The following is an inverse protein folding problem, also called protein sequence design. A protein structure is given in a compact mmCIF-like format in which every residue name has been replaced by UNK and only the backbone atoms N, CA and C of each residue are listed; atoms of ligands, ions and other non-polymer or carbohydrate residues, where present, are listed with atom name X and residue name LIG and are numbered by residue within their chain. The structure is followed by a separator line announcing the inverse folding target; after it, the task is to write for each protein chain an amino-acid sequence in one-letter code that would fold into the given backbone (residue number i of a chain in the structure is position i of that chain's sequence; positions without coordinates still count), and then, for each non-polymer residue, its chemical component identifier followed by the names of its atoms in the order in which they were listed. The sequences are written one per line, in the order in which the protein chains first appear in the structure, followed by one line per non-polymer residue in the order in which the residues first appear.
data_IF_193178400252
#
_entry.id   IF_193178400252
#
_cell.length_a   1.000
_cell.length_b   1.000
_cell.length_c   1.000
_cell.angle_alpha   90.00
_cell.angle_beta   90.00
_cell.angle_gamma   90.00
#
_symmetry.space_group_name_H-M   'P 1'
#
loop_
_entity.id
_entity.type
_entity.pdbx_description
1 polymer ?
#
# COMPACT_ATOMS: atom_id res chain seq x y z
N UNK A 1 24.17 -27.22 5.56
CA UNK A 1 24.96 -26.19 6.43
C UNK A 1 24.61 -24.56 5.95
N UNK A 2 23.59 -23.91 6.00
CA UNK A 2 22.86 -23.05 5.76
C UNK A 2 24.02 -21.97 6.09
N UNK A 3 24.18 -20.98 5.57
CA UNK A 3 25.15 -19.98 5.92
C UNK A 3 24.17 -18.61 6.80
N UNK A 4 24.40 -17.89 8.16
CA UNK A 4 23.88 -17.23 8.40
C UNK A 4 23.63 -15.53 7.10
N UNK A 5 24.19 -15.61 6.17
CA UNK A 5 24.41 -14.53 5.34
C UNK A 5 23.00 -14.95 4.33
N UNK A 6 22.86 -16.69 4.15
CA UNK A 6 21.92 -17.44 2.80
C UNK A 6 20.29 -17.03 3.98
N UNK A 7 20.67 -16.90 5.52
CA UNK A 7 19.47 -17.01 5.88
C UNK A 7 18.99 -15.55 6.40
N UNK A 8 19.69 -14.88 6.49
CA UNK A 8 19.24 -13.41 6.52
C UNK A 8 19.04 -12.92 4.81
N UNK A 9 19.77 -13.17 3.78
CA UNK A 9 19.10 -13.30 2.88
C UNK A 9 17.87 -13.59 2.29
N UNK A 10 17.54 -14.95 2.60
CA UNK A 10 15.92 -14.89 1.99
C UNK A 10 15.20 -14.63 3.35
N UNK A 11 15.20 -14.40 4.73
CA UNK A 11 14.06 -13.73 5.37
C UNK A 11 14.21 -12.27 4.78
N UNK A 12 15.18 -11.60 4.40
CA UNK A 12 15.53 -10.19 4.09
C UNK A 12 14.13 -9.94 2.60
N UNK A 13 14.53 -10.92 1.48
CA UNK A 13 13.80 -11.20 0.79
C UNK A 13 12.09 -11.28 0.72
N UNK A 14 11.93 -12.06 1.90
CA UNK A 14 10.21 -12.07 1.80
C UNK A 14 9.54 -10.82 2.83
N UNK A 15 10.65 -10.00 3.81
CA UNK A 15 10.16 -8.88 4.46
C UNK A 15 10.20 -7.83 3.04
N UNK A 16 10.96 -7.64 2.36
CA UNK A 16 11.15 -6.80 1.15
C UNK A 16 9.94 -7.11 0.27
N UNK A 17 9.58 -8.22 -0.34
CA UNK A 17 8.89 -8.55 -1.18
C UNK A 17 7.19 -7.73 -0.44
N UNK A 18 6.99 -8.94 0.79
CA UNK A 18 5.94 -8.24 1.68
C UNK A 18 5.68 -7.06 2.04
N UNK A 19 7.25 -5.82 2.22
CA UNK A 19 6.74 -4.64 2.45
C UNK A 19 7.31 -3.61 0.91
N UNK A 20 7.10 -4.29 0.11
CA UNK A 20 7.44 -3.31 -1.48
C UNK A 20 6.50 -2.26 -1.70
N UNK A 21 5.99 -1.84 -0.94
CA UNK A 21 5.26 -0.65 -0.44
C UNK A 21 5.61 0.73 0.24
N UNK A 22 6.80 0.18 1.17
CA UNK A 22 7.65 1.02 1.60
C UNK A 22 9.10 1.78 0.86
N UNK A 23 8.89 0.94 -0.18
CA UNK A 23 10.11 1.44 -0.99
C UNK A 23 11.49 2.03 -0.37
N UNK A 24 11.71 1.93 0.68
CA UNK A 24 13.17 2.38 1.25
C UNK A 24 13.51 1.55 1.89
N UNK A 25 14.69 0.92 1.94
CA UNK A 25 15.49 -0.38 2.62
C UNK A 25 15.37 0.00 4.16
N UNK A 26 15.71 1.23 4.90
CA UNK A 26 15.81 1.47 6.07
C UNK A 26 14.37 1.61 7.01
N UNK A 27 13.41 1.89 5.83
CA UNK A 27 12.09 2.01 6.23
C UNK A 27 11.87 0.40 7.01
N UNK A 28 11.97 -0.52 5.22
CA UNK A 28 11.59 -1.86 5.41
C UNK A 28 11.99 -2.75 6.59
N UNK A 29 13.47 -2.42 7.08
CA UNK A 29 14.19 -2.82 7.94
C UNK A 29 13.88 -2.23 9.12
N UNK A 30 13.38 -0.84 9.84
CA UNK A 30 12.52 -0.52 10.84
C UNK A 30 11.44 -1.38 10.64
N UNK A 31 10.77 -1.38 10.13
CA UNK A 31 9.23 -2.26 10.73
C UNK A 31 9.32 -3.87 10.29
N UNK A 32 9.99 -4.18 9.92
CA UNK A 32 10.36 -5.55 10.25
C UNK A 32 11.07 -5.82 11.66
N UNK A 33 11.93 -5.02 12.37
CA UNK A 33 12.37 -5.03 13.63
C UNK A 33 11.02 -5.05 14.64
N UNK A 34 10.02 -3.86 14.14
CA UNK A 34 8.75 -4.05 15.00
C UNK A 34 7.83 -5.05 15.02
N UNK A 35 7.76 -5.60 13.54
CA UNK A 35 7.02 -6.76 13.85
C UNK A 35 7.67 -7.92 14.68
N UNK A 36 8.80 -8.27 14.27
CA UNK A 36 9.52 -9.61 14.47
C UNK A 36 9.92 -9.04 16.46
N UNK A 37 10.12 -7.90 17.17
CA UNK A 37 10.17 -7.54 18.05
C UNK A 37 8.62 -7.83 18.86
N UNK A 38 7.88 -7.89 18.21
CA UNK A 38 6.45 -8.25 18.26
C UNK A 38 5.99 -9.85 18.53
N UNK A 39 6.78 -10.39 18.12
CA UNK A 39 6.44 -11.72 17.82
C UNK A 39 5.64 -12.23 16.56
N UNK A 40 5.35 -11.13 15.72
CA UNK A 40 4.65 -11.35 14.45
C UNK A 40 5.44 -11.35 13.20
N UNK A 41 5.34 -13.14 13.37
CA UNK A 41 5.54 -13.49 11.76
C UNK A 41 5.84 -12.99 10.61
N UNK A 42 5.95 -12.93 9.17
CA UNK A 42 6.54 -12.60 7.66
C UNK A 42 4.71 -12.82 7.71
N UNK A 43 4.30 -14.08 7.34
CA UNK A 43 3.25 -14.49 6.68
C UNK A 43 2.03 -13.81 7.37
N UNK A 44 1.70 -13.42 8.95
CA UNK A 44 0.98 -13.36 9.68
C UNK A 44 0.44 -11.43 8.62
N UNK A 45 1.97 -11.03 8.38
CA UNK A 45 1.80 -9.79 7.91
C UNK A 45 1.27 -9.84 6.83
N UNK A 46 1.52 -10.47 5.83
CA UNK A 46 1.50 -10.96 4.18
C UNK A 46 -0.01 -11.11 4.11
N UNK A 47 -0.61 -12.28 5.11
CA UNK A 47 -2.25 -12.80 4.98
C UNK A 47 -2.73 -11.30 5.27
N UNK A 48 -2.13 -10.43 6.50
CA UNK A 48 -3.20 -9.30 6.72
C UNK A 48 -3.17 -8.21 5.77
N UNK A 49 -2.33 -8.02 4.96
CA UNK A 49 -2.62 -7.21 3.76
C UNK A 49 -3.11 -7.69 2.68
N UNK A 50 -3.14 -9.07 2.20
CA UNK A 50 -3.72 -9.75 1.43
C UNK A 50 -5.30 -9.46 1.55
N UNK A 51 -5.68 -9.06 2.70
CA UNK A 51 -7.24 -9.44 3.19
C UNK A 51 -7.85 -7.79 3.82
N UNK A 52 -6.67 -6.95 3.58
CA UNK A 52 -7.23 -5.86 3.84
C UNK A 52 -7.39 -5.78 5.02
N UNK A 53 -7.24 -6.30 6.18
CA UNK A 53 -7.40 -6.47 7.79
C UNK A 53 -9.03 -7.21 7.70
N UNK A 54 -9.31 -7.37 7.26
CA UNK A 54 -10.57 -7.97 7.55
C UNK A 54 -10.76 -8.72 8.25
N UNK A 55 -9.87 -9.80 8.68
CA UNK A 55 -10.19 -10.67 9.73
C UNK A 55 -9.51 -10.05 11.33
N UNK A 56 -8.73 -9.08 11.05
CA UNK A 56 -8.91 -8.20 12.18
C UNK A 56 -9.92 -7.38 12.54
N UNK A 57 -10.64 -7.04 11.61
CA UNK A 57 -11.98 -5.77 11.87
C UNK A 57 -12.97 -7.25 12.34
N UNK A 58 -13.21 -8.40 11.71
CA UNK A 58 -14.01 -9.57 11.94
C UNK A 58 -13.54 -9.58 13.69
N UNK A 59 -12.68 -9.75 14.19
CA UNK A 59 -11.93 -10.53 15.57
C UNK A 59 -12.46 -9.30 16.46
N UNK A 60 -12.07 -8.43 16.14
CA UNK A 60 -12.76 -6.69 17.37
C UNK A 60 -14.34 -6.73 17.09
N UNK A 61 -14.78 -7.66 15.85
CA UNK A 61 -16.10 -7.39 16.05
C UNK A 61 -17.25 -8.09 16.93
N UNK A 62 -15.88 -9.67 17.23
CA UNK A 62 -16.33 -10.76 17.76
C UNK A 62 -16.82 -10.87 20.00
N UNK A 63 -16.28 -9.25 19.92
CA UNK A 63 -16.02 -8.89 21.26
C UNK A 63 -15.44 -10.06 22.52
N UNK A 64 -14.94 -11.27 21.72
CA UNK A 64 -14.64 -11.53 22.83
C UNK A 64 -12.83 -11.30 23.28
N UNK A 65 -13.30 -11.25 24.30
CA UNK A 65 -12.02 -11.31 25.67
C UNK A 65 -10.24 -11.37 25.31
N UNK A 66 -10.76 -12.38 24.31
CA UNK A 66 -9.00 -12.84 23.79
C UNK A 66 -8.77 -12.79 22.66
N UNK A 67 -9.57 -11.78 21.66
CA UNK A 67 -9.94 -11.37 20.28
C UNK A 67 -8.59 -11.61 20.07
N UNK A 68 -7.82 -10.72 20.52
CA UNK A 68 -6.30 -10.26 19.74
C UNK A 68 -5.13 -11.56 19.65
N UNK A 69 -4.76 -13.04 20.86
CA UNK A 69 -4.40 -13.60 21.20
C UNK A 69 -3.96 -14.50 19.98
N UNK A 70 -5.07 -14.60 18.75
CA UNK A 70 -4.64 -15.38 17.53
C UNK A 70 -3.52 -14.50 16.50
N UNK A 71 -3.53 -13.23 16.59
CA UNK A 71 -2.71 -12.61 16.35
C UNK A 71 -1.36 -11.61 16.77
N UNK A 72 -1.51 -12.50 18.02
CA UNK A 72 0.24 -12.20 18.79
C UNK A 72 -0.43 -11.18 19.99
N UNK A 73 -1.45 -10.74 20.23
CA UNK A 73 -2.24 -9.43 21.26
C UNK A 73 -2.18 -8.45 20.74
N UNK A 74 -2.40 -7.06 21.67
CA UNK A 74 -3.27 -5.87 21.11
C UNK A 74 -1.89 -5.01 20.64
N UNK A 75 -0.82 -5.32 20.93
CA UNK A 75 0.68 -4.55 20.28
C UNK A 75 0.49 -5.51 18.78
N UNK A 76 0.39 -6.46 18.20
CA UNK A 76 0.76 -6.74 17.19
C UNK A 76 -0.53 -6.22 16.25
N UNK A 77 -2.10 -6.74 16.91
CA UNK A 77 -2.93 -5.97 16.12
C UNK A 77 -2.57 -4.46 15.94
N UNK A 78 -2.46 -3.67 17.08
CA UNK A 78 -2.01 -2.51 16.06
C UNK A 78 -1.04 -2.37 15.43
N UNK A 79 0.37 -2.78 15.61
CA UNK A 79 1.12 -2.82 14.27
C UNK A 79 0.94 -3.52 13.09
N UNK A 80 -0.27 -4.47 12.79
CA UNK A 80 -0.55 -5.33 11.86
C UNK A 80 -1.93 -4.03 11.15
N UNK A 81 -2.77 -3.07 11.90
CA UNK A 81 -4.10 -2.32 11.35
C UNK A 81 -3.22 -0.87 10.57
N UNK A 82 -2.17 -0.63 11.44
CA UNK A 82 -1.13 0.65 10.96
C UNK A 82 -0.27 0.04 9.70
N UNK A 83 0.10 -1.08 9.56
CA UNK A 83 0.54 -1.82 8.01
C UNK A 83 -0.20 -1.66 7.31
N UNK A 84 -1.38 -2.01 7.65
CA UNK A 84 -2.65 -1.72 6.29
C UNK A 84 -3.03 -0.65 6.25
N UNK A 85 -3.02 0.62 6.81
CA UNK A 85 -3.38 2.12 6.91
C UNK A 85 -2.23 2.40 5.42
N UNK A 86 -1.06 2.23 5.82
CA UNK A 86 -0.05 2.60 5.13
C UNK A 86 -0.15 1.62 3.92
N UNK A 87 -0.77 0.47 3.58
CA UNK A 87 -0.60 -0.65 2.55
C UNK A 87 -1.73 0.64 1.56
N UNK A 88 -3.06 0.26 2.00
CA UNK A 88 -3.73 1.31 1.50
C UNK A 88 -3.59 2.41 0.46
N UNK A 89 -2.88 3.59 1.83
CA UNK A 89 -2.34 4.67 1.65
C UNK A 89 -1.56 4.50 0.25
N UNK A 90 -0.43 3.99 -0.27
CA UNK A 90 0.25 3.48 -1.05
C UNK A 90 -0.83 3.28 -2.11
N UNK A 91 -1.40 2.08 -2.46
CA UNK A 91 -2.48 1.96 -3.31
C UNK A 91 -3.57 2.94 -3.50
N UNK A 92 -4.22 3.82 -2.72
CA UNK A 92 -4.25 5.01 -3.11
C UNK A 92 -3.77 6.05 -4.24
N UNK A 93 -2.48 6.53 -3.55
CA UNK A 93 -1.48 7.09 -4.17
C UNK A 93 -1.24 6.49 -5.85
N UNK A 94 -0.68 5.35 -5.59
CA UNK A 94 -0.46 4.50 -6.97
C UNK A 94 -1.72 4.42 -8.23
N UNK A 95 -2.78 4.26 -7.55
CA UNK A 95 -4.49 4.33 -7.98
C UNK A 95 -4.51 6.03 -8.92
N UNK A 96 -4.37 7.09 -8.00
CA UNK A 96 -4.35 8.36 -8.17
C UNK A 96 -3.79 8.51 -9.48
N UNK A 97 -2.20 8.50 -9.28
CA UNK A 97 -1.32 8.70 -10.29
C UNK A 97 -1.22 7.82 -11.86
N UNK A 98 -2.18 6.82 -11.94
CA UNK A 98 -2.54 6.22 -13.17
C UNK A 98 -3.60 6.89 -13.69
N UNK A 99 -4.84 7.23 -12.65
CA UNK A 99 -6.12 7.90 -13.23
C UNK A 99 -5.89 9.51 -13.46
N UNK A 100 -4.54 9.96 -12.95
CA UNK A 100 -4.32 11.44 -13.36
C UNK A 100 -3.74 11.41 -15.27
N UNK A 101 -2.78 10.51 -14.99
CA UNK A 101 -2.44 10.09 -16.55
C UNK A 101 -3.23 9.66 -17.88
N UNK A 102 -4.37 8.98 -17.20
CA UNK A 102 -5.68 8.49 -18.04
C UNK A 102 -6.46 9.40 -18.59
N UNK A 103 -6.75 10.22 -17.47
CA UNK A 103 -7.48 11.61 -17.71
C UNK A 103 -6.81 12.38 -18.56
N UNK A 104 -5.94 12.66 -18.10
CA UNK A 104 -5.09 14.10 -19.29
C UNK A 104 -4.98 13.69 -20.44
N UNK A 105 -4.99 12.31 -20.72
CA UNK A 105 -4.95 12.10 -22.10
C UNK A 105 -6.40 11.17 -22.63
N UNK A 106 -7.44 11.58 -21.73
CA UNK A 106 -8.69 11.47 -22.72
C UNK A 106 -9.05 12.71 -22.67
N UNK A 107 -8.13 14.01 -22.20
CA UNK A 107 -8.44 15.52 -22.25
C UNK A 107 -8.18 15.68 -23.52
N UNK A 108 -7.13 15.31 -24.23
CA UNK A 108 -6.73 15.20 -25.29
C UNK A 108 -7.94 14.86 -26.57
N UNK A 109 -8.98 13.52 -26.62
CA UNK A 109 -9.79 13.37 -27.18
C UNK A 109 -11.10 14.14 -27.39
N UNK A 110 -11.61 14.06 -26.10
CA UNK A 110 -12.71 14.12 -25.65
C UNK A 110 -12.74 15.59 -24.95
N UNK A 111 -14.34 15.98 -24.48
CA UNK A 111 -14.76 17.17 -23.64
C UNK A 111 -14.45 17.06 -22.36
N UNK A 112 -13.75 17.80 -21.83
CA UNK A 112 -14.20 17.88 -20.11
C UNK A 112 -15.38 17.20 -19.47
N UNK A 113 -16.93 17.65 -19.69
CA UNK A 113 -17.85 17.41 -19.72
C UNK A 113 -18.56 15.76 -20.20
N UNK A 114 -17.88 15.25 -20.88
CA UNK A 114 -18.35 14.32 -20.73
C UNK A 114 -17.19 13.28 -20.53
N UNK A 115 -16.09 13.49 -20.38
CA UNK A 115 -15.26 12.89 -19.50
C UNK A 115 -15.38 13.03 -17.93
N UNK A 116 -16.01 13.82 -17.42
CA UNK A 116 -16.54 14.40 -15.95
C UNK A 116 -17.88 13.33 -15.79
N UNK A 117 -18.87 13.30 -16.74
CA UNK A 117 -19.78 12.38 -16.24
C UNK A 117 -19.93 11.11 -16.78
N UNK A 118 -18.56 10.36 -17.44
CA UNK A 118 -18.47 9.01 -17.45
C UNK A 118 -18.06 8.55 -15.97
N UNK A 119 -16.64 9.87 -15.24
CA UNK A 119 -16.05 9.41 -14.07
C UNK A 119 -17.15 9.61 -12.98
N UNK A 120 -18.35 10.26 -13.11
CA UNK A 120 -19.30 10.54 -12.00
C UNK A 120 -18.37 11.49 -10.94
N UNK A 121 -17.80 12.32 -11.88
CA UNK A 121 -17.05 13.43 -11.01
C UNK A 121 -17.23 14.91 -12.01
N UNK A 122 -17.07 16.25 -10.92
CA UNK A 122 -17.36 17.74 -11.68
C UNK A 122 -16.80 17.57 -12.64
N UNK A 123 -16.64 18.51 -13.46
CA UNK A 123 -15.95 19.26 -14.91
C UNK A 123 -14.51 19.81 -13.74
N UNK A 124 -14.71 20.59 -13.05
CA UNK A 124 -13.62 21.05 -12.26
C UNK A 124 -12.68 19.65 -11.83
N UNK A 125 -13.40 18.97 -10.82
CA UNK A 125 -12.50 17.73 -10.56
C UNK A 125 -11.42 17.27 -12.02
N UNK A 126 -11.93 16.75 -13.07
CA UNK A 126 -11.61 16.66 -13.75
C UNK A 126 -10.71 17.40 -14.30
N UNK A 127 -10.19 18.09 -14.19
CA UNK A 127 -9.29 19.10 -14.89
C UNK A 127 -7.92 19.14 -13.37
N UNK A 128 -8.44 19.16 -12.22
CA UNK A 128 -7.70 18.95 -11.21
C UNK A 128 -7.05 17.70 -11.41
N UNK A 129 -7.63 16.64 -12.01
CA UNK A 129 -6.84 15.32 -11.68
C UNK A 129 -5.88 15.51 -13.01
N UNK A 130 -6.32 15.90 -14.22
CA UNK A 130 -5.47 15.74 -15.63
C UNK A 130 -3.94 16.32 -15.29
N UNK A 131 -4.42 17.79 -14.82
CA UNK A 131 -3.03 18.61 -14.53
C UNK A 131 -2.24 17.63 -13.61
N UNK A 132 -2.33 16.53 -12.88
CA UNK A 132 -1.67 15.88 -11.99
C UNK A 132 -0.69 15.02 -13.09
N UNK A 133 -1.74 14.69 -14.32
CA UNK A 133 -1.09 13.88 -15.31
C UNK A 133 -0.07 14.40 -15.85
N UNK A 134 -0.28 15.95 -16.31
CA UNK A 134 0.96 16.49 -17.50
C UNK A 134 1.87 15.98 -16.64
N UNK A 135 2.29 16.76 -15.10
CA UNK A 135 3.19 16.92 -14.63
C UNK A 135 4.03 15.55 -14.23
N UNK A 136 3.66 14.30 -14.48
CA UNK A 136 4.22 13.07 -14.37
C UNK A 136 4.21 12.15 -15.42
N UNK A 137 3.48 12.64 -16.58
CA UNK A 137 4.40 12.50 -17.71
C UNK A 137 5.66 13.26 -17.48
N UNK A 138 5.60 14.33 -17.76
CA UNK A 138 6.97 15.29 -17.97
C UNK A 138 7.66 15.08 -17.20
N UNK A 139 7.59 14.07 -15.88
CA UNK A 139 8.82 13.96 -15.05
C UNK A 139 9.31 12.51 -15.66
N UNK A 140 8.57 11.77 -16.14
CA UNK A 140 8.61 10.57 -16.38
C UNK A 140 9.51 10.64 -17.84
N UNK A 141 9.40 11.44 -18.51
CA UNK A 141 10.40 11.81 -19.71
C UNK A 141 11.36 12.78 -19.27
N UNK A 142 11.62 12.91 -18.54
CA UNK A 142 13.03 13.50 -17.81
C UNK A 142 14.10 12.62 -17.54
N UNK A 143 13.06 11.85 -16.37
CA UNK A 143 13.98 10.38 -15.85
C UNK A 143 14.48 9.62 -16.66
N UNK A 144 14.25 9.41 -18.00
CA UNK A 144 14.72 8.35 -18.91
C UNK A 144 15.39 9.37 -20.40
N UNK A 145 15.67 10.02 -20.31
CA UNK A 145 16.98 11.15 -21.05
C UNK A 145 18.49 10.99 -20.17
#
# INVERSE_FOLDING_TARGET
MTTVAELLDHGLSDWSHVLAHRADEAVIDAVRARFMGAGVPVELVADTLRDGGAALHQAVASERSDWATPFGGLLAVALLTAEVAAYCSHLVARASAVRSVAVDSLLEDFSAVAVASELGVSRQKVYEIGRGGAKLRDALRQANR
#
